data_IF_096242789771
#
_entry.id   IF_096242789771
#
_cell.length_a   1.000
_cell.length_b   1.000
_cell.length_c   1.000
_cell.angle_alpha   90.00
_cell.angle_beta   90.00
_cell.angle_gamma   90.00
#
_symmetry.space_group_name_H-M   'P 1'
#
loop_
_entity.id
_entity.type
_entity.pdbx_description
1 polymer ?
#
# COMPACT_ATOMS: atom_id res chain seq x y z
N UNK A 1 -50.89 -37.17 -63.76
CA UNK A 1 -50.93 -36.13 -62.75
C UNK A 1 -49.16 -36.08 -61.90
N UNK A 2 -48.97 -35.47 -61.27
CA UNK A 2 -47.84 -35.54 -61.02
C UNK A 2 -47.44 -36.13 -59.60
N UNK A 3 -46.23 -36.76 -59.72
CA UNK A 3 -45.37 -37.37 -58.39
C UNK A 3 -44.98 -35.95 -57.73
N UNK A 4 -45.56 -35.62 -56.80
CA UNK A 4 -44.79 -35.26 -55.51
C UNK A 4 -43.53 -35.25 -54.85
N UNK A 5 -42.54 -34.65 -54.71
CA UNK A 5 -41.37 -34.75 -54.32
C UNK A 5 -40.74 -35.70 -53.08
N UNK A 6 -39.56 -36.09 -53.44
CA UNK A 6 -39.02 -36.65 -52.30
C UNK A 6 -38.39 -35.82 -51.19
N UNK A 7 -39.21 -36.36 -49.80
CA UNK A 7 -38.59 -35.53 -48.36
C UNK A 7 -37.61 -34.98 -48.30
N UNK A 8 -37.28 -33.72 -48.52
CA UNK A 8 -36.17 -32.94 -47.78
C UNK A 8 -35.84 -32.48 -46.40
N UNK A 9 -37.11 -33.13 -45.81
CA UNK A 9 -36.80 -33.21 -44.27
C UNK A 9 -35.90 -33.99 -43.36
N UNK A 10 -35.57 -34.74 -44.16
CA UNK A 10 -34.24 -35.63 -43.85
C UNK A 10 -32.84 -35.53 -43.47
N UNK A 11 -33.04 -35.04 -45.02
CA UNK A 11 -31.31 -34.36 -45.43
C UNK A 11 -31.41 -32.71 -44.42
N UNK A 12 -32.27 -31.72 -44.41
CA UNK A 12 -32.40 -30.75 -43.76
C UNK A 12 -32.12 -31.06 -42.10
N UNK A 13 -32.72 -32.09 -41.12
CA UNK A 13 -32.72 -32.39 -40.29
C UNK A 13 -31.00 -33.32 -39.70
N UNK A 14 -30.39 -34.21 -40.93
CA UNK A 14 -28.91 -34.72 -40.51
C UNK A 14 -28.12 -33.27 -40.70
N UNK A 15 -28.52 -32.28 -42.05
CA UNK A 15 -27.26 -31.34 -42.03
C UNK A 15 -27.39 -30.43 -40.65
N UNK A 16 -28.53 -30.43 -39.79
CA UNK A 16 -28.69 -29.61 -38.44
C UNK A 16 -27.87 -30.36 -37.99
N UNK A 17 -28.23 -31.56 -37.73
CA UNK A 17 -27.70 -32.05 -36.42
C UNK A 17 -26.23 -32.16 -36.49
N UNK A 18 -25.49 -31.98 -37.97
CA UNK A 18 -24.18 -31.78 -38.40
C UNK A 18 -23.83 -30.21 -37.89
N UNK A 19 -24.09 -29.38 -38.32
CA UNK A 19 -24.11 -27.96 -37.64
C UNK A 19 -24.06 -27.65 -36.29
N UNK A 20 -24.65 -28.17 -35.38
CA UNK A 20 -25.38 -28.33 -33.95
C UNK A 20 -23.49 -28.80 -33.64
N UNK A 21 -23.63 -30.25 -33.98
CA UNK A 21 -22.59 -30.89 -33.80
C UNK A 21 -21.28 -29.89 -33.53
N UNK A 22 -20.98 -29.97 -35.01
CA UNK A 22 -20.02 -28.77 -35.18
C UNK A 22 -19.87 -27.66 -34.59
N UNK A 23 -20.82 -26.96 -34.21
CA UNK A 23 -20.57 -25.75 -33.59
C UNK A 23 -20.55 -26.12 -32.04
N UNK A 24 -20.74 -27.04 -31.52
CA UNK A 24 -20.51 -27.88 -29.84
C UNK A 24 -19.26 -28.11 -30.03
N UNK A 25 -18.52 -28.83 -31.00
CA UNK A 25 -17.32 -29.00 -31.13
C UNK A 25 -16.07 -27.64 -31.18
N UNK A 26 -16.76 -26.85 -32.04
CA UNK A 26 -15.71 -25.38 -32.03
C UNK A 26 -15.65 -24.92 -30.25
N UNK A 27 -17.06 -24.50 -29.90
CA UNK A 27 -17.36 -24.05 -28.48
C UNK A 27 -16.33 -24.56 -27.58
N UNK A 28 -16.19 -26.57 -27.58
CA UNK A 28 -15.29 -26.92 -26.49
C UNK A 28 -13.87 -26.58 -26.86
N UNK A 29 -13.38 -26.95 -28.12
CA UNK A 29 -12.31 -26.26 -28.82
C UNK A 29 -12.03 -24.88 -28.18
N UNK A 30 -12.73 -23.89 -28.47
CA UNK A 30 -12.69 -22.38 -28.22
C UNK A 30 -12.58 -22.16 -26.65
N UNK A 31 -13.21 -23.27 -25.46
CA UNK A 31 -12.94 -23.39 -24.19
C UNK A 31 -11.78 -24.51 -24.25
N UNK A 32 -11.13 -25.04 -24.73
CA UNK A 32 -9.58 -25.60 -24.47
C UNK A 32 -9.08 -24.57 -24.83
N UNK A 33 -9.01 -24.09 -25.96
CA UNK A 33 -7.52 -23.05 -26.14
C UNK A 33 -8.20 -21.58 -25.09
N UNK A 34 -8.97 -21.26 -24.79
CA UNK A 34 -9.18 -20.28 -23.48
C UNK A 34 -8.48 -20.31 -22.86
N UNK A 35 -8.81 -21.97 -22.27
CA UNK A 35 -8.27 -22.87 -21.31
C UNK A 35 -6.72 -23.15 -21.21
N UNK A 36 -6.27 -23.43 -22.22
CA UNK A 36 -4.70 -23.17 -22.49
C UNK A 36 -4.33 -22.30 -22.69
N UNK A 37 -5.00 -20.79 -23.03
CA UNK A 37 -3.98 -19.35 -22.88
C UNK A 37 -4.61 -19.16 -21.40
N UNK A 38 -5.23 -19.44 -20.46
CA UNK A 38 -5.23 -18.82 -19.04
C UNK A 38 -4.10 -20.22 -18.53
N UNK A 39 -3.97 -21.44 -18.97
CA UNK A 39 -3.22 -22.47 -18.26
C UNK A 39 -1.57 -21.88 -19.16
N UNK A 40 -1.66 -20.91 -20.06
CA UNK A 40 -0.10 -20.40 -20.35
C UNK A 40 0.16 -18.81 -20.05
N UNK A 41 -1.03 -18.33 -19.59
CA UNK A 41 -0.82 -17.43 -18.53
C UNK A 41 -0.67 -17.59 -17.25
N UNK A 42 -0.75 -18.54 -16.72
CA UNK A 42 -0.73 -19.53 -15.13
C UNK A 42 0.33 -20.18 -15.32
N UNK A 43 0.91 -20.25 -16.73
CA UNK A 43 2.49 -20.84 -17.07
C UNK A 43 3.45 -19.62 -16.22
N UNK A 44 3.22 -19.50 -14.51
CA UNK A 44 4.53 -19.09 -13.91
C UNK A 44 5.34 -17.53 -14.44
N UNK A 45 4.80 -16.88 -14.54
CA UNK A 45 5.24 -15.29 -15.04
C UNK A 45 5.33 -15.38 -13.36
N UNK A 46 6.90 -16.20 -13.29
CA UNK A 46 7.42 -15.22 -11.37
C UNK A 46 7.47 -13.96 -11.53
N UNK A 47 6.46 -13.59 -11.37
CA UNK A 47 6.49 -11.57 -10.77
C UNK A 47 6.90 -11.25 -9.76
N UNK A 48 8.14 -12.71 -9.04
CA UNK A 48 8.53 -12.60 -8.19
C UNK A 48 10.32 -11.64 -8.40
N UNK A 49 10.43 -10.92 -9.62
CA UNK A 49 11.44 -10.46 -10.44
C UNK A 49 11.39 -9.43 -10.71
N UNK A 50 10.31 -8.50 -9.64
CA UNK A 50 10.54 -6.88 -9.79
C UNK A 50 10.42 -6.08 -8.69
N UNK A 51 10.60 -6.91 -7.49
CA UNK A 51 10.35 -6.28 -5.92
C UNK A 51 11.55 -6.75 -5.05
N UNK A 52 12.19 -7.33 -5.77
CA UNK A 52 13.62 -7.00 -5.37
C UNK A 52 13.86 -5.22 -5.43
N UNK A 53 13.16 -5.26 -4.57
CA UNK A 53 13.69 -3.77 -3.77
C UNK A 53 15.01 -4.33 -3.46
N UNK A 54 16.64 -3.69 -4.16
CA UNK A 54 17.71 -4.46 -4.18
C UNK A 54 18.14 -4.52 -2.78
N UNK A 55 18.35 -5.90 -2.30
CA UNK A 55 19.10 -6.49 -1.51
C UNK A 55 20.19 -5.58 -0.51
N UNK A 56 19.86 -4.72 -0.16
CA UNK A 56 20.58 -3.51 0.37
C UNK A 56 19.90 -3.81 1.94
N UNK A 57 19.98 -4.36 2.97
CA UNK A 57 19.85 -4.16 4.18
C UNK A 57 20.39 -2.34 4.43
N UNK A 58 19.47 -1.79 4.55
CA UNK A 58 20.19 -0.36 5.01
C UNK A 58 21.22 -0.91 5.98
N UNK A 59 22.55 -0.50 5.68
CA UNK A 59 23.74 -0.79 7.05
C UNK A 59 23.34 -0.15 8.18
N UNK A 60 23.39 -0.21 9.17
CA UNK A 60 22.78 0.86 10.67
C UNK A 60 24.26 1.66 10.84
N UNK A 61 23.56 2.64 10.01
CA UNK A 61 25.05 4.03 9.86
C UNK A 61 24.47 4.77 10.91
N UNK A 62 25.41 4.57 11.76
CA UNK A 62 25.33 5.45 13.32
C UNK A 62 25.89 6.87 12.58
N UNK A 63 24.44 7.51 12.57
CA UNK A 63 24.27 8.96 12.50
C UNK A 63 25.36 9.59 13.36
N UNK A 64 27.15 10.45 12.62
CA UNK A 64 28.02 11.38 13.59
C UNK A 64 27.91 12.25 13.45
N UNK A 65 26.90 13.00 12.40
CA UNK A 65 26.40 14.40 12.45
C UNK A 65 25.89 15.26 13.40
N UNK A 66 26.51 16.33 13.56
CA UNK A 66 25.37 17.54 14.32
C UNK A 66 24.10 17.79 14.15
N UNK A 67 23.83 17.34 13.36
CA UNK A 67 22.55 18.18 12.33
C UNK A 67 21.34 17.03 12.19
N UNK A 68 20.37 16.78 12.79
CA UNK A 68 19.72 15.39 12.34
C UNK A 68 18.17 16.02 11.65
N UNK A 69 17.99 15.94 10.59
CA UNK A 69 17.28 15.85 9.85
C UNK A 69 15.65 15.78 9.77
N UNK A 70 14.68 16.10 9.81
CA UNK A 70 13.09 15.94 9.52
C UNK A 70 12.96 15.32 8.10
N UNK A 71 12.89 14.10 7.70
CA UNK A 71 12.45 13.54 6.71
C UNK A 71 10.29 13.78 6.33
N UNK A 72 10.37 14.56 5.80
CA UNK A 72 8.61 14.61 5.77
C UNK A 72 8.52 14.29 3.97
N UNK A 73 7.26 12.62 4.73
CA UNK A 73 7.19 11.72 3.08
C UNK A 73 5.42 12.19 3.07
N UNK A 74 4.99 12.45 2.08
CA UNK A 74 4.25 12.89 1.58
C UNK A 74 3.14 11.33 0.95
N UNK A 75 2.41 10.82 1.45
CA UNK A 75 1.63 9.69 0.66
C UNK A 75 0.32 10.97 -0.26
N UNK A 76 0.89 11.27 -0.98
CA UNK A 76 -0.59 11.87 -2.30
C UNK A 76 -1.14 10.54 -2.79
N UNK A 77 -2.45 11.21 -3.51
CA UNK A 77 -2.85 10.41 -4.47
C UNK A 77 -2.03 11.02 -6.04
N UNK A 78 -2.82 12.19 -6.26
CA UNK A 78 -2.26 13.12 -7.29
C UNK A 78 -1.54 14.33 -6.45
N UNK A 79 -2.20 15.53 -6.58
CA UNK A 79 -1.94 16.50 -5.95
C UNK A 79 -1.92 16.93 -4.44
N UNK A 80 -1.49 17.98 -3.84
CA UNK A 80 -1.04 18.45 -2.74
C UNK A 80 -2.12 19.99 -2.55
N UNK A 81 -3.01 19.68 -2.00
CA UNK A 81 -4.26 21.19 -2.01
C UNK A 81 -4.06 22.06 -1.16
N UNK A 82 -2.85 21.31 -0.26
CA UNK A 82 -2.45 22.62 0.78
C UNK A 82 -1.20 22.82 0.79
N UNK A 83 -0.51 22.87 -0.67
CA UNK A 83 0.56 23.15 -0.73
C UNK A 83 0.82 24.51 -0.19
N UNK A 84 0.23 25.40 -0.28
CA UNK A 84 0.46 26.81 0.24
C UNK A 84 0.62 26.64 1.88
N UNK A 85 -0.11 25.82 3.12
CA UNK A 85 0.48 25.82 3.84
C UNK A 85 1.80 25.45 4.15
N UNK A 86 1.80 24.39 3.27
CA UNK A 86 3.36 23.62 3.57
C UNK A 86 4.71 24.90 3.19
N UNK A 87 4.11 25.27 2.27
CA UNK A 87 4.92 26.55 1.21
C UNK A 87 5.44 27.44 2.25
N UNK A 88 4.55 28.11 3.22
CA UNK A 88 4.54 29.04 4.21
C UNK A 88 5.66 28.47 5.51
N UNK A 89 5.03 27.05 5.60
CA UNK A 89 5.62 25.77 6.43
C UNK A 89 7.52 25.76 5.97
N UNK A 90 7.56 25.91 5.44
CA UNK A 90 9.03 25.29 4.33
C UNK A 90 10.17 26.90 4.75
N UNK A 91 9.31 27.74 4.03
CA UNK A 91 10.07 28.95 3.86
C UNK A 91 10.65 29.68 5.13
N UNK A 92 9.80 29.38 6.31
CA UNK A 92 10.27 29.89 7.52
C UNK A 92 11.11 28.64 8.22
N UNK A 93 11.83 28.04 7.17
CA UNK A 93 12.83 26.59 8.25
C UNK A 93 14.38 26.36 7.03
N UNK A 94 15.80 26.45 7.85
CA UNK A 94 16.79 26.19 7.37
C UNK A 94 16.18 24.67 6.48
N UNK A 95 16.85 25.25 5.26
CA UNK A 95 16.56 23.61 3.92
C UNK A 95 17.76 22.45 4.71
N UNK A 96 18.98 22.91 5.57
CA UNK A 96 19.14 21.72 6.17
C UNK A 96 18.78 21.00 6.86
N UNK A 97 17.79 21.79 7.78
CA UNK A 97 16.98 20.90 8.81
C UNK A 97 15.92 19.75 8.16
N UNK A 98 15.65 19.57 6.76
CA UNK A 98 14.63 18.98 6.47
C UNK A 98 14.73 18.33 5.15
N UNK A 99 14.02 16.92 4.89
CA UNK A 99 14.19 16.71 3.47
C UNK A 99 12.67 16.49 2.87
N UNK A 100 12.42 16.17 1.96
CA UNK A 100 10.71 15.95 1.59
C UNK A 100 10.75 15.13 0.16
N UNK A 101 10.21 13.81 0.89
CA UNK A 101 9.46 12.71 -0.47
C UNK A 101 8.08 12.86 -0.57
N UNK A 102 7.86 12.71 -1.62
CA UNK A 102 6.50 12.38 -2.42
C UNK A 102 6.54 11.21 -2.71
N UNK A 103 5.45 10.23 -2.20
CA UNK A 103 4.68 8.72 -3.24
C UNK A 103 3.43 9.65 -3.83
N UNK A 104 2.88 9.48 -5.61
CA UNK A 104 2.12 9.89 -5.80
C UNK A 104 1.90 8.54 -6.69
N UNK A 105 0.82 8.64 -7.38
CA UNK A 105 0.19 7.84 -8.79
C UNK A 105 1.32 7.99 -9.84
N UNK A 106 2.08 6.18 -10.41
CA UNK A 106 2.90 6.26 -11.72
C UNK A 106 2.57 7.14 -12.67
N UNK A 107 3.62 8.23 -12.68
CA UNK A 107 3.52 8.80 -14.31
C UNK A 107 3.48 10.27 -13.58
N UNK A 108 2.15 10.35 -12.07
CA UNK A 108 2.45 11.83 -12.20
C UNK A 108 3.59 12.86 -11.75
N UNK A 109 3.85 13.95 -12.18
CA UNK A 109 4.52 14.85 -11.98
C UNK A 109 4.51 16.24 -10.99
N UNK A 110 4.86 16.31 -9.96
CA UNK A 110 5.05 17.59 -9.47
C UNK A 110 5.77 19.10 -10.53
N UNK A 111 5.41 19.82 -10.90
CA UNK A 111 5.78 20.92 -11.83
C UNK A 111 4.75 22.15 -11.45
N UNK A 112 4.58 23.39 -12.25
CA UNK A 112 4.16 24.20 -12.28
C UNK A 112 3.09 24.48 -12.48
N UNK A 113 2.87 23.24 -13.43
CA UNK A 113 1.13 22.90 -13.11
C UNK A 113 0.30 22.74 -12.50
N UNK A 114 1.11 21.87 -11.38
CA UNK A 114 0.38 21.05 -10.71
C UNK A 114 0.54 21.19 -9.41
N UNK A 115 1.98 22.16 -8.64
CA UNK A 115 1.81 22.84 -7.48
C UNK A 115 1.84 24.08 -7.57
N UNK A 116 1.67 24.87 -6.75
CA UNK A 116 2.20 26.31 -6.58
C UNK A 116 2.97 26.20 -5.58
N UNK A 117 3.50 25.05 -5.00
CA UNK A 117 4.98 25.38 -3.64
C UNK A 117 6.09 25.19 -5.00
N UNK A 118 7.10 25.80 -5.03
CA UNK A 118 8.59 25.34 -5.80
C UNK A 118 9.38 24.09 -4.92
N UNK A 119 8.45 24.03 -3.35
CA UNK A 119 9.05 22.53 -2.67
C UNK A 119 9.00 21.55 -2.76
N UNK A 120 8.08 20.98 -3.68
CA UNK A 120 7.49 20.06 -4.47
C UNK A 120 7.92 19.59 -5.47
N UNK A 121 8.80 20.88 -6.52
CA UNK A 121 9.08 20.32 -7.76
C UNK A 121 9.79 19.02 -7.96
N UNK A 122 9.17 18.35 -8.63
CA UNK A 122 9.90 17.27 -8.73
C UNK A 122 10.73 16.24 -8.47
N UNK A 123 10.01 16.24 -6.85
CA UNK A 123 10.18 15.16 -5.43
C UNK A 123 9.44 13.85 -5.70
N UNK A 124 8.75 13.98 -6.22
CA UNK A 124 7.98 12.51 -6.23
C UNK A 124 8.92 11.23 -6.99
N UNK A 125 8.87 10.10 -5.88
CA UNK A 125 9.40 9.21 -6.71
C UNK A 125 9.64 8.51 -7.72
N UNK A 126 10.31 7.91 -8.51
CA UNK A 126 10.28 7.55 -9.81
C UNK A 126 9.64 6.40 -9.73
N UNK A 127 9.86 5.29 -8.66
CA UNK A 127 9.40 4.03 -8.91
C UNK A 127 7.66 4.04 -8.24
N UNK A 128 7.42 5.05 -8.00
CA UNK A 128 5.46 4.87 -7.60
C UNK A 128 4.94 3.82 -7.93
N UNK A 129 3.99 3.46 -7.14
CA UNK A 129 3.14 2.34 -6.75
C UNK A 129 1.96 2.53 -7.27
N UNK A 130 0.82 1.80 -7.77
CA UNK A 130 -0.48 1.92 -8.40
C UNK A 130 -1.03 1.46 -6.42
N UNK A 131 -1.06 2.60 -5.48
CA UNK A 131 -1.88 2.43 -4.16
C UNK A 131 -3.63 2.29 -4.75
N UNK A 132 -4.25 1.11 -4.57
CA UNK A 132 -5.44 0.93 -3.47
C UNK A 132 -5.57 1.34 -2.22
N UNK A 133 -6.71 1.76 -1.84
CA UNK A 133 -7.20 1.94 -0.67
C UNK A 133 -8.06 1.02 0.13
N UNK A 134 -7.41 0.74 1.07
CA UNK A 134 -7.54 -0.61 2.27
C UNK A 134 -6.67 -1.61 1.41
N UNK A 135 -6.20 -1.53 0.51
CA UNK A 135 -5.18 -3.15 0.05
C UNK A 135 -3.48 -2.64 0.74
N UNK A 136 -2.83 -4.04 0.77
CA UNK A 136 -1.48 -3.78 1.51
C UNK A 136 -0.38 -3.02 0.31
N UNK A 137 -1.05 -2.73 -0.88
CA UNK A 137 0.05 -1.82 -1.70
C UNK A 137 0.26 0.08 -0.97
N UNK A 138 -0.98 0.61 -0.01
CA UNK A 138 -0.31 1.56 0.54
C UNK A 138 0.59 1.32 1.46
N UNK A 139 0.84 -0.18 2.70
CA UNK A 139 2.30 0.02 3.37
C UNK A 139 2.98 -0.27 1.77
N UNK A 140 3.05 -0.62 0.94
CA UNK A 140 3.90 -1.02 0.22
C UNK A 140 4.58 0.37 -0.21
N UNK A 141 3.60 1.58 -0.70
CA UNK A 141 4.06 2.64 -0.94
C UNK A 141 4.82 3.63 0.46
N UNK A 142 4.16 3.27 1.23
CA UNK A 142 4.88 4.03 2.95
C UNK A 142 6.18 2.98 3.04
N UNK A 143 6.05 2.10 2.74
CA UNK A 143 7.68 1.82 3.24
C UNK A 143 8.67 2.36 2.13
N UNK A 144 8.01 2.63 0.80
CA UNK A 144 8.89 3.16 -0.58
C UNK A 144 9.73 4.40 -0.05
N UNK A 145 8.65 4.92 0.80
CA UNK A 145 8.73 6.32 1.24
C UNK A 145 9.83 6.09 2.10
N UNK A 146 9.60 5.62 2.93
CA UNK A 146 10.69 5.31 4.12
C UNK A 146 11.76 4.53 3.61
N UNK A 147 11.95 3.70 2.72
CA UNK A 147 12.94 3.66 2.56
C UNK A 147 14.28 4.73 1.43
N UNK A 148 13.07 5.76 0.84
CA UNK A 148 14.16 6.31 0.24
C UNK A 148 14.38 7.55 0.53
N UNK A 149 13.77 7.88 2.03
CA UNK A 149 14.24 9.03 2.69
C UNK A 149 15.38 8.10 3.78
N UNK A 150 15.65 7.23 3.97
CA UNK A 150 16.56 6.37 4.97
C UNK A 150 17.65 6.60 3.94
N UNK A 151 18.03 6.64 2.97
CA UNK A 151 19.19 6.87 1.81
C UNK A 151 20.08 8.06 2.43
N UNK A 152 19.60 8.99 2.88
CA UNK A 152 20.13 10.37 3.61
C UNK A 152 20.28 9.80 5.10
N UNK A 153 21.61 9.33 5.26
CA UNK A 153 22.05 9.46 7.07
C UNK A 153 21.62 10.16 7.65
N UNK A 154 21.30 11.52 7.33
CA UNK A 154 21.53 13.19 8.03
C UNK A 154 19.72 12.74 8.30
N UNK A 155 18.82 12.00 7.51
CA UNK A 155 17.34 11.77 8.12
C UNK A 155 17.48 10.82 9.36
N UNK A 156 16.63 11.80 10.42
CA UNK A 156 16.95 10.63 11.94
C UNK A 156 15.22 10.70 12.55
N UNK A 157 14.52 11.64 11.56
CA UNK A 157 13.03 11.46 12.37
C UNK A 157 12.39 11.53 11.17
N UNK A 158 11.06 10.75 10.87
CA UNK A 158 10.18 10.69 9.51
C UNK A 158 8.95 10.90 10.09
N UNK A 159 8.30 11.75 8.98
CA UNK A 159 6.72 12.09 9.60
C UNK A 159 6.18 11.62 8.18
N UNK A 160 5.37 10.94 8.39
CA UNK A 160 4.17 10.63 7.64
C UNK A 160 2.98 11.35 7.59
N UNK A 161 2.81 11.44 6.04
CA UNK A 161 1.63 12.29 5.62
C UNK A 161 0.73 11.94 4.57
N UNK A 162 -0.40 12.74 4.75
CA UNK A 162 -1.68 12.91 3.74
C UNK A 162 -1.27 14.01 2.87
N UNK A 163 -2.03 14.22 1.61
CA UNK A 163 -2.46 15.20 0.68
C UNK A 163 -3.26 16.18 1.82
N UNK A 164 -3.65 15.80 2.56
CA UNK A 164 -5.35 16.28 3.94
C UNK A 164 -4.42 16.98 4.85
N UNK A 165 -3.27 16.27 5.64
CA UNK A 165 -2.11 16.85 6.87
C UNK A 165 -1.93 18.37 6.49
N UNK A 166 -2.02 19.43 7.82
CA UNK A 166 -1.67 20.78 8.05
C UNK A 166 -0.64 20.79 9.41
N UNK A 167 0.60 21.54 9.15
CA UNK A 167 1.24 21.49 10.60
C UNK A 167 0.65 22.62 11.21
N UNK A 168 0.26 21.93 12.57
CA UNK A 168 -0.70 23.05 13.68
C UNK A 168 0.57 23.76 14.12
N UNK A 169 1.35 23.93 14.04
CA UNK A 169 2.82 24.64 14.95
C UNK A 169 3.73 24.91 13.67
N UNK A 170 4.73 26.11 14.20
CA UNK A 170 5.61 26.33 13.68
C UNK A 170 6.76 25.37 12.91
N UNK A 171 7.53 25.43 11.96
CA UNK A 171 9.15 24.44 12.15
C UNK A 171 9.76 24.69 12.51
N UNK A 172 9.79 25.46 13.44
CA UNK A 172 10.98 25.56 14.79
C UNK A 172 10.50 24.45 15.84
N UNK A 173 9.39 24.52 16.02
CA UNK A 173 8.39 23.99 17.29
C UNK A 173 8.80 22.41 16.98
N UNK A 174 8.13 22.03 15.81
CA UNK A 174 8.05 20.62 15.44
C UNK A 174 9.45 20.24 15.38
N UNK A 175 9.90 20.46 14.96
CA UNK A 175 11.73 20.51 14.89
C UNK A 175 12.39 19.93 16.22
N UNK A 176 12.59 20.86 16.97
CA UNK A 176 12.83 20.95 18.35
C UNK A 176 12.13 19.72 19.21
N UNK A 177 11.04 19.71 19.10
CA UNK A 177 9.68 18.54 19.65
C UNK A 177 10.08 17.33 19.32
N UNK A 178 10.69 16.94 17.80
CA UNK A 178 10.38 15.55 17.40
C UNK A 178 12.13 15.51 17.48
N UNK A 179 12.84 16.01 17.21
CA UNK A 179 14.12 15.93 16.95
C UNK A 179 14.77 15.66 18.51
N UNK A 180 14.23 16.53 19.65
CA UNK A 180 14.86 16.32 21.15
C UNK A 180 13.71 14.52 21.73
N UNK A 181 12.78 14.23 21.29
CA UNK A 181 12.18 13.07 21.65
C UNK A 181 12.77 11.89 20.92
N UNK A 182 13.35 11.32 21.98
CA UNK A 182 13.75 9.32 21.59
C UNK A 182 13.18 8.76 21.39
N UNK A 183 11.71 9.43 21.31
CA UNK A 183 10.75 8.36 21.25
C UNK A 183 9.75 8.66 19.47
N UNK A 184 8.97 7.71 19.02
CA UNK A 184 8.78 7.34 17.99
C UNK A 184 7.07 7.70 18.60
N UNK A 185 6.14 8.13 17.34
CA UNK A 185 4.84 8.84 17.86
C UNK A 185 3.78 7.72 16.88
N UNK A 186 3.12 6.68 17.63
CA UNK A 186 2.28 5.92 16.70
C UNK A 186 1.38 5.57 17.76
N UNK A 187 -0.18 5.54 17.27
CA UNK A 187 -1.24 5.27 18.28
C UNK A 187 -1.21 3.73 18.18
N UNK A 188 -1.51 3.13 19.09
CA UNK A 188 -1.81 1.47 19.13
C UNK A 188 -2.43 1.41 20.59
N UNK A 189 -3.17 0.58 20.24
CA UNK A 189 -4.67 -0.01 20.94
C UNK A 189 -5.03 -1.14 20.67
N UNK A 190 -6.11 -1.80 21.31
CA UNK A 190 -6.39 -3.20 21.07
C UNK A 190 -7.38 -2.87 20.06
N UNK A 191 -7.50 -3.48 19.11
CA UNK A 191 -8.93 -3.30 18.17
C UNK A 191 -10.10 -3.86 18.46
N UNK A 192 -11.26 -2.98 18.59
CA UNK A 192 -12.37 -3.69 19.37
C UNK A 192 -13.28 -4.15 17.98
N UNK A 193 -12.74 -4.08 16.66
CA UNK A 193 -13.78 -4.49 15.81
C UNK A 193 -13.83 -5.99 15.14
N UNK A 194 -13.04 -6.60 16.13
CA UNK A 194 -12.87 -7.89 15.47
C UNK A 194 -11.83 -8.04 14.16
N UNK A 195 -11.33 -7.50 13.54
CA UNK A 195 -10.76 -7.35 12.42
C UNK A 195 -9.93 -8.91 11.89
N UNK A 196 -9.03 -9.03 13.13
CA UNK A 196 -8.04 -9.76 13.17
C UNK A 196 -8.45 -11.04 12.81
N UNK A 197 -8.18 -11.75 12.21
CA UNK A 197 -8.33 -13.06 11.53
C UNK A 197 -7.13 -14.27 11.78
N UNK A 198 -7.31 -15.61 12.64
CA UNK A 198 -6.40 -17.24 13.06
C UNK A 198 -6.01 -17.33 11.81
N UNK A 199 -5.70 -16.85 10.62
CA UNK A 199 -4.90 -16.92 9.30
C UNK A 199 -3.92 -16.19 9.38
N UNK A 200 -3.35 -15.28 10.36
CA UNK A 200 -1.95 -14.43 10.38
C UNK A 200 -1.11 -15.32 11.82
N UNK A 201 -2.09 -16.30 12.33
CA UNK A 201 -0.90 -16.78 13.24
C UNK A 201 0.00 -17.64 12.39
N UNK A 202 1.28 -18.17 12.91
CA UNK A 202 1.73 -17.50 14.42
C UNK A 202 2.29 -16.40 14.25
N UNK A 203 2.50 -15.95 12.97
CA UNK A 203 3.66 -14.86 12.91
C UNK A 203 2.96 -13.51 13.54
N UNK A 204 1.70 -12.94 13.60
CA UNK A 204 0.56 -12.06 14.00
C UNK A 204 -0.16 -12.71 15.05
N UNK A 205 0.78 -12.68 16.39
CA UNK A 205 -0.44 -12.87 17.34
C UNK A 205 -1.40 -12.35 17.73
N UNK A 206 -2.92 -12.89 17.97
CA UNK A 206 -4.07 -11.41 18.09
C UNK A 206 -3.54 -11.19 19.58
N UNK A 207 -2.49 -11.39 20.43
CA UNK A 207 -2.24 -10.08 21.55
C UNK A 207 -1.62 -9.35 21.70
N UNK A 208 -1.04 -9.36 19.82
CA UNK A 208 0.17 -8.59 19.13
C UNK A 208 -0.84 -7.23 18.14
N UNK A 209 -1.84 -7.55 17.88
CA UNK A 209 -2.45 -6.87 16.88
C UNK A 209 -3.11 -5.44 17.55
N UNK A 210 -2.74 -4.82 16.81
CA UNK A 210 -2.79 -3.58 17.15
C UNK A 210 -3.48 -2.53 15.95
N UNK A 211 -4.18 -1.78 16.58
CA UNK A 211 -4.61 -0.48 15.59
C UNK A 211 -4.27 0.78 16.44
N UNK A 212 -4.14 1.96 15.35
CA UNK A 212 -3.43 2.81 15.17
C UNK A 212 -4.14 3.97 14.02
N UNK A 213 -3.32 5.29 14.28
CA UNK A 213 -3.61 6.02 13.24
C UNK A 213 -2.86 5.65 12.17
N UNK A 214 -2.82 5.88 10.41
CA UNK A 214 -1.79 5.20 9.73
C UNK A 214 -0.92 6.57 9.80
N UNK A 215 -1.41 7.86 9.99
CA UNK A 215 -0.06 9.33 10.17
C UNK A 215 0.64 8.59 11.38
N UNK A 216 1.54 8.87 11.15
CA UNK A 216 3.02 8.84 12.57
C UNK A 216 3.99 9.17 12.25
N UNK A 217 5.00 9.52 13.21
CA UNK A 217 6.62 9.97 13.47
C UNK A 217 7.27 9.10 13.76
N UNK A 218 8.54 8.87 13.19
CA UNK A 218 9.61 7.62 13.31
C UNK A 218 10.69 8.01 14.05
N UNK A 219 11.30 7.42 14.36
CA UNK A 219 12.59 7.80 14.96
C UNK A 219 13.54 6.66 13.63
N UNK A 220 14.62 7.25 13.18
CA UNK A 220 15.49 6.27 12.09
C UNK A 220 15.00 4.36 12.26
N UNK A 221 15.91 4.25 13.79
CA UNK A 221 15.67 3.08 14.25
C UNK A 221 14.23 1.99 13.89
N UNK A 222 13.03 2.84 14.18
CA UNK A 222 12.21 2.35 13.62
C UNK A 222 11.53 2.14 12.55
N UNK A 223 12.12 3.35 11.62
CA UNK A 223 11.79 3.79 9.96
C UNK A 223 12.57 1.92 9.35
N UNK A 224 14.01 2.26 10.02
CA UNK A 224 14.32 0.65 9.35
C UNK A 224 13.95 -0.48 9.91
N UNK A 225 13.39 -0.80 10.87
CA UNK A 225 12.34 -1.94 11.45
C UNK A 225 10.92 -2.33 10.18
N UNK A 226 10.94 -0.87 10.24
CA UNK A 226 9.42 -1.19 9.29
C UNK A 226 9.87 -1.65 7.47
N UNK A 227 11.14 -1.15 6.94
CA UNK A 227 11.50 -0.96 5.86
C UNK A 227 11.88 -2.70 5.23
N UNK A 228 13.16 -2.99 6.51
CA UNK A 228 13.49 -4.04 6.37
C UNK A 228 12.84 -5.49 6.64
N UNK A 229 11.06 -5.10 7.10
CA UNK A 229 9.95 -6.35 7.22
C UNK A 229 10.09 -7.20 6.54
N UNK A 230 10.52 -8.33 6.72
CA UNK A 230 10.63 -9.49 5.64
C UNK A 230 9.18 -10.87 6.24
N UNK A 231 8.60 -10.91 7.44
CA UNK A 231 7.69 -11.28 8.12
C UNK A 231 6.66 -10.73 8.58
N UNK A 232 6.16 -9.69 8.55
CA UNK A 232 4.59 -9.45 9.45
C UNK A 232 3.85 -8.76 7.62
N UNK A 233 4.74 -8.49 6.56
CA UNK A 233 3.98 -7.50 6.12
C UNK A 233 3.79 -8.07 5.11
N UNK A 234 4.25 -9.73 4.73
CA UNK A 234 3.49 -10.80 3.72
C UNK A 234 2.60 -11.16 4.57
N UNK A 235 2.53 -11.23 5.67
CA UNK A 235 1.07 -11.90 6.63
C UNK A 235 -0.10 -11.24 5.62
N UNK A 236 0.12 -9.48 6.01
CA UNK A 236 -0.94 -8.65 5.65
C UNK A 236 -0.84 -8.49 4.26
N UNK A 237 -0.27 -8.84 3.68
CA UNK A 237 -0.47 -8.63 2.12
C UNK A 237 -1.48 -9.70 1.44
N UNK A 238 -1.21 -11.37 2.44
CA UNK A 238 -1.82 -12.37 2.23
C UNK A 238 -3.02 -12.42 2.82
N UNK A 239 -3.65 -11.93 3.82
CA UNK A 239 -4.44 -12.03 4.98
C UNK A 239 -5.43 -11.01 4.93
N UNK A 240 -4.92 -9.76 5.75
CA UNK A 240 -5.24 -8.69 5.54
C UNK A 240 -5.98 -7.64 4.98
N UNK A 241 -7.52 -8.20 4.23
CA UNK A 241 -7.56 -7.38 3.27
C UNK A 241 -9.15 -7.02 3.51
N UNK A 242 -9.20 -5.51 2.79
CA UNK A 242 -10.27 -4.83 3.01
C UNK A 242 -11.98 -6.07 2.53
N UNK A 243 -13.08 -5.60 3.52
CA UNK A 243 -13.83 -6.78 2.87
C UNK A 243 -15.08 -5.18 1.54
N UNK A 244 -15.32 -5.33 0.41
CA UNK A 244 -16.14 -4.56 -0.48
C UNK A 244 -17.26 -4.54 0.13
N UNK A 245 -17.74 -3.56 -0.14
CA UNK A 245 -19.44 -3.59 -0.19
C UNK A 245 -20.18 -4.21 -0.95
N UNK A 246 -21.29 -4.78 -0.22
CA UNK A 246 -22.21 -5.79 -0.45
C UNK A 246 -22.85 -5.31 -1.66
N UNK A 247 -22.48 -5.97 -3.00
CA UNK A 247 -23.36 -6.00 -4.57
C UNK A 247 -24.97 -6.90 -3.68
N UNK A 248 -25.97 -6.06 -3.69
CA UNK A 248 -27.11 -6.64 -3.20
C UNK A 248 -27.22 -8.20 -3.92
N UNK A 249 -27.12 -7.74 -5.08
CA UNK A 249 -27.03 -9.46 -6.14
C UNK A 249 -26.05 -10.45 -5.90
N UNK A 250 -25.21 -10.22 -4.81
CA UNK A 250 -24.43 -11.01 -5.04
C UNK A 250 -24.26 -11.83 -3.48
N UNK A 251 -25.05 -11.31 -2.56
CA UNK A 251 -25.20 -11.59 -1.54
C UNK A 251 -24.97 -13.21 -0.93
N UNK A 252 -25.98 -13.90 -1.60
CA UNK A 252 -25.57 -15.78 -1.79
C UNK A 252 -24.20 -15.93 -1.75
N UNK A 253 -23.42 -15.50 -2.49
CA UNK A 253 -22.12 -15.91 -2.63
C UNK A 253 -21.17 -15.44 -1.62
N UNK A 254 -21.28 -14.39 -0.31
CA UNK A 254 -20.52 -13.50 -0.28
C UNK A 254 -20.93 -14.35 1.57
N UNK A 255 -21.89 -14.60 1.51
CA UNK A 255 -22.54 -15.54 3.14
C UNK A 255 -21.61 -16.22 3.24
N UNK A 256 -21.51 -17.23 1.67
CA UNK A 256 -20.17 -18.85 1.99
C UNK A 256 -18.72 -18.20 2.36
N UNK A 257 -18.51 -16.58 2.49
CA UNK A 257 -16.92 -16.80 2.43
C UNK A 257 -17.43 -15.67 3.88
N UNK A 258 -17.01 -16.49 5.52
CA UNK A 258 -16.83 -15.36 6.37
C UNK A 258 -15.75 -14.18 5.96
N UNK A 259 -15.37 -13.19 5.23
CA UNK A 259 -14.24 -12.02 4.95
C UNK A 259 -14.17 -11.51 5.96
N UNK A 260 -13.43 -11.47 6.81
CA UNK A 260 -13.06 -10.23 7.79
C UNK A 260 -12.59 -9.11 7.59
N UNK A 261 -13.17 -7.87 7.40
CA UNK A 261 -12.76 -6.86 7.39
C UNK A 261 -11.61 -5.71 7.89
N UNK A 262 -10.36 -6.19 6.93
CA UNK A 262 -9.10 -5.19 7.74
C UNK A 262 -8.75 -4.26 6.82
N UNK A 263 -8.29 -3.22 7.53
CA UNK A 263 -7.79 -2.17 6.94
C UNK A 263 -6.31 -1.95 7.21
N UNK A 264 -5.26 -2.98 6.52
CA UNK A 264 -3.72 -3.09 6.45
C UNK A 264 -3.11 -1.60 6.71
N UNK A 265 -3.62 -0.58 6.31
CA UNK A 265 -2.68 0.79 6.78
C UNK A 265 -2.55 1.61 8.11
N UNK A 266 -3.88 1.34 8.36
CA UNK A 266 -4.37 1.32 10.37
C UNK A 266 -4.34 0.29 11.17
N UNK A 267 -3.11 -0.94 10.74
CA UNK A 267 -2.70 -1.77 12.01
C UNK A 267 -1.39 -2.33 11.84
N UNK A 268 -1.08 -2.33 10.37
CA UNK A 268 0.08 -2.87 10.03
C UNK A 268 1.55 -2.39 10.88
N UNK A 269 1.48 -0.87 11.03
CA UNK A 269 2.94 -0.54 11.63
C UNK A 269 2.51 -0.93 12.78
N UNK A 270 1.95 -0.27 14.09
CA UNK A 270 1.77 -0.46 15.19
C UNK A 270 1.76 -2.02 15.66
N UNK A 271 1.34 -3.07 15.17
CA UNK A 271 1.19 -4.51 14.96
C UNK A 271 3.00 -5.05 14.85
N UNK A 272 3.28 -4.63 13.76
CA UNK A 272 5.31 -4.76 13.26
C UNK A 272 5.81 -4.36 14.73
N UNK A 273 5.75 -3.13 15.26
CA UNK A 273 6.43 -3.00 16.21
C UNK A 273 6.28 -3.24 17.94
N UNK A 274 4.84 -4.13 17.73
CA UNK A 274 4.31 -4.87 18.96
C UNK A 274 5.50 -5.96 18.60
N UNK A 275 5.15 -6.82 17.61
CA UNK A 275 6.08 -7.61 17.37
C UNK A 275 7.33 -7.83 17.63
N UNK A 276 7.99 -6.90 17.28
CA UNK A 276 9.53 -6.55 16.90
C UNK A 276 10.27 -5.81 18.09
N UNK A 277 9.82 -5.38 19.14
CA UNK A 277 10.38 -4.58 19.73
C UNK A 277 9.86 -5.33 21.46
N UNK A 278 10.66 -5.60 22.08
CA UNK A 278 10.69 -5.93 23.37
C UNK A 278 10.53 -5.60 24.47
N UNK A 279 10.45 -4.43 24.38
CA UNK A 279 10.64 -2.72 25.08
C UNK A 279 9.81 -1.54 24.57
N UNK A 280 8.00 -1.74 25.08
CA UNK A 280 7.55 -0.50 24.85
C UNK A 280 7.89 0.95 25.40
N UNK A 281 8.94 1.20 26.05
CA UNK A 281 9.50 2.59 26.76
C UNK A 281 9.65 3.48 25.49
N UNK A 282 9.82 2.98 24.28
CA UNK A 282 10.21 4.19 23.09
C UNK A 282 8.96 4.50 22.27
N UNK A 283 7.77 4.08 22.94
CA UNK A 283 6.63 5.23 22.34
C UNK A 283 5.94 5.98 22.89
N UNK A 284 5.36 6.77 22.36
CA UNK A 284 4.36 7.74 22.67
C UNK A 284 3.44 7.75 22.33
N UNK A 285 1.87 7.76 22.77
CA UNK A 285 1.19 7.26 22.20
C UNK A 285 0.49 8.90 21.98
N UNK A 286 0.08 9.22 20.30
CA UNK A 286 -0.27 10.29 20.18
C UNK A 286 0.69 12.18 20.24
N UNK A 287 1.14 12.99 19.16
CA UNK A 287 1.08 14.15 19.60
C UNK A 287 0.43 14.98 18.44
N UNK A 288 -0.28 15.46 18.26
CA UNK A 288 -0.77 15.88 17.71
C UNK A 288 -0.27 17.42 16.42
N UNK A 289 0.62 16.88 15.67
CA UNK A 289 1.28 18.01 15.40
C UNK A 289 0.85 18.58 14.01
N UNK A 290 -0.10 17.43 13.60
CA UNK A 290 -0.14 17.72 11.97
C UNK A 290 -1.42 17.01 11.51
#
# INVERSE_FOLDING_TARGET
>A
MPRLPSSRRGVVWFRWKILITLSAALCILALFSINRHSNSTATTTTLSSSLSVARSRIPLVKYSGDRPKLAFLFLARRDLPLDFLWDRFFKSADQRNFSIYIHSIPGFVFDESSTRSQFFYNLQLKNSIQVVWGESSMIAAERLLLASALEDPSNQRFVLLSDSCVPLYDFGYIYRYLVSSPKSFVDSFLDKDKRYTMKMFPVVRKEKWRKGSQWISLIRSHAEVIVNDDTVFPVFQKFCKRSLPLDPRKNWLYLKKRRHNCIPDEHYVQTLLTVSTKNYQNFSFSSALF
#
